data_IF_392461343184
#
_entry.id   IF_392461343184
#
_cell.length_a   1.000
_cell.length_b   1.000
_cell.length_c   1.000
_cell.angle_alpha   90.00
_cell.angle_beta   90.00
_cell.angle_gamma   90.00
#
_symmetry.space_group_name_H-M   'P 1'
#
loop_
_entity.id
_entity.type
_entity.pdbx_description
1 polymer ?
#
# COMPACT_ATOMS: atom_id res chain seq x y z
N UNK A 1 4.62 13.91 12.38
CA UNK A 1 4.96 15.11 14.07
C UNK A 1 3.95 14.72 15.09
N UNK A 2 2.05 14.51 14.07
CA UNK A 2 1.38 15.02 15.17
C UNK A 2 0.92 14.07 16.99
N UNK A 3 1.55 13.07 16.41
CA UNK A 3 1.01 11.67 17.36
C UNK A 3 2.18 11.97 18.81
N UNK A 4 3.25 12.51 18.39
CA UNK A 4 4.44 12.91 19.42
C UNK A 4 3.68 13.78 20.81
N UNK A 5 3.46 15.09 20.14
CA UNK A 5 2.84 15.92 20.74
C UNK A 5 1.72 15.37 21.64
N UNK A 6 0.79 14.45 21.03
CA UNK A 6 -0.36 13.91 21.42
C UNK A 6 -0.42 13.29 22.69
N UNK A 7 0.83 12.50 22.78
CA UNK A 7 1.32 11.14 23.83
C UNK A 7 2.09 12.09 24.43
N UNK A 8 2.86 13.25 25.00
CA UNK A 8 2.94 14.52 25.94
C UNK A 8 2.15 15.00 26.68
N UNK A 9 1.36 14.71 26.21
CA UNK A 9 -0.49 15.46 26.90
C UNK A 9 -0.53 16.86 26.38
N UNK A 10 0.44 17.65 25.43
CA UNK A 10 -0.32 19.25 24.93
C UNK A 10 -1.05 19.14 24.02
N UNK A 11 -1.65 19.77 24.04
CA UNK A 11 -3.19 20.21 23.26
C UNK A 11 -2.83 21.09 22.21
N UNK A 12 -2.92 20.13 21.30
CA UNK A 12 -2.59 20.39 19.68
C UNK A 12 -4.46 21.69 19.35
N UNK A 13 -3.75 22.68 18.82
CA UNK A 13 -5.09 22.84 18.03
C UNK A 13 -4.83 22.88 16.29
N UNK A 14 -5.99 22.20 16.04
CA UNK A 14 -6.49 22.58 14.60
C UNK A 14 -6.54 23.86 14.05
N UNK A 15 -5.70 23.75 12.11
CA UNK A 15 -6.30 24.47 11.42
C UNK A 15 -7.18 25.52 11.40
N UNK A 16 -8.62 25.58 12.03
CA UNK A 16 -9.61 26.10 12.64
C UNK A 16 -10.01 26.56 13.43
N UNK A 17 -8.55 26.54 14.72
CA UNK A 17 -8.24 26.95 15.98
C UNK A 17 -8.69 26.36 17.24
N UNK A 18 -9.45 24.84 16.97
CA UNK A 18 -10.32 23.98 17.56
C UNK A 18 -9.19 23.04 18.24
N UNK A 19 -9.48 22.71 19.35
CA UNK A 19 -8.21 21.96 20.50
C UNK A 19 -8.57 20.47 19.76
N UNK A 20 -7.87 19.51 19.45
CA UNK A 20 -8.18 18.04 18.56
C UNK A 20 -8.07 17.31 20.10
N UNK A 21 -9.63 16.53 19.81
CA UNK A 21 -9.92 15.81 21.63
C UNK A 21 -9.30 14.46 21.28
N UNK A 22 -9.10 13.61 20.08
CA UNK A 22 -9.02 12.34 20.09
C UNK A 22 -8.11 12.62 18.34
N UNK A 23 -7.03 11.67 18.67
CA UNK A 23 -6.22 11.46 17.57
C UNK A 23 -6.58 10.30 16.96
N UNK A 24 -6.86 10.00 15.72
CA UNK A 24 -7.13 8.56 14.33
C UNK A 24 -6.08 8.78 13.53
N UNK A 25 -5.36 7.31 13.66
CA UNK A 25 -4.76 7.17 13.12
C UNK A 25 -4.74 5.56 11.81
N UNK A 26 -4.43 5.67 11.03
CA UNK A 26 -4.01 4.74 10.59
C UNK A 26 -2.63 3.78 10.45
N UNK A 27 -2.45 2.51 11.25
CA UNK A 27 -1.25 2.19 11.12
C UNK A 27 -1.22 0.60 10.28
N UNK A 28 -0.20 0.50 10.54
CA UNK A 28 0.04 -1.63 9.83
C UNK A 28 0.31 -2.40 10.66
N UNK A 29 -0.55 -3.46 11.70
CA UNK A 29 0.01 -4.22 12.03
C UNK A 29 0.24 -5.55 11.20
N UNK A 30 1.48 -6.53 11.77
CA UNK A 30 1.65 -7.69 11.18
C UNK A 30 1.06 -8.69 11.81
N UNK A 31 0.29 -9.66 11.24
CA UNK A 31 -0.22 -10.79 11.88
C UNK A 31 0.49 -11.73 12.43
N UNK A 32 1.85 -11.65 11.28
CA UNK A 32 2.81 -12.94 12.39
C UNK A 32 3.42 -12.71 13.35
N UNK A 33 4.55 -10.96 13.41
CA UNK A 33 5.30 -10.66 14.12
C UNK A 33 4.74 -9.72 15.28
N UNK A 34 3.42 -9.31 14.86
CA UNK A 34 2.84 -7.91 15.90
C UNK A 34 3.14 -6.47 15.51
N UNK A 35 4.40 -6.52 15.12
CA UNK A 35 5.08 -5.08 14.45
C UNK A 35 3.96 -4.58 14.78
N UNK A 36 3.83 -2.60 14.83
CA UNK A 36 3.64 -1.97 14.06
C UNK A 36 4.21 -1.15 13.38
N UNK A 37 3.68 -0.46 12.32
CA UNK A 37 4.25 0.19 11.02
C UNK A 37 3.72 1.20 10.71
N UNK A 38 4.66 2.60 10.87
CA UNK A 38 3.48 3.50 10.75
C UNK A 38 3.61 4.08 8.95
N UNK A 39 4.85 3.80 8.47
CA UNK A 39 4.62 3.80 7.10
C UNK A 39 3.67 3.08 6.40
N UNK A 40 2.17 3.75 5.76
CA UNK A 40 1.45 2.88 5.42
C UNK A 40 1.10 2.30 3.94
N UNK A 41 3.00 2.71 3.48
CA UNK A 41 3.15 2.52 1.71
C UNK A 41 3.98 0.98 2.13
N UNK A 42 4.78 0.59 3.04
CA UNK A 42 5.27 -0.59 3.29
C UNK A 42 4.08 -1.68 2.72
N UNK A 43 5.29 -2.22 1.89
CA UNK A 43 4.34 -4.13 1.35
C UNK A 43 4.16 -4.83 2.53
N UNK A 44 5.79 -5.10 2.69
CA UNK A 44 6.41 -5.75 3.70
C UNK A 44 6.89 -5.32 5.01
N UNK A 45 6.72 -6.68 5.99
CA UNK A 45 6.94 -5.99 7.15
C UNK A 45 8.27 -5.91 7.21
N UNK A 46 8.43 -4.55 8.20
CA UNK A 46 10.15 -4.52 8.38
C UNK A 46 11.17 -5.42 9.25
N UNK A 47 10.11 -6.20 9.97
CA UNK A 47 11.15 -7.12 11.33
C UNK A 47 11.25 -8.22 10.79
N UNK A 48 9.69 -8.89 10.45
CA UNK A 48 9.92 -10.37 9.77
C UNK A 48 10.19 -10.49 8.15
N UNK A 49 10.29 -9.42 7.62
CA UNK A 49 10.47 -9.40 6.07
C UNK A 49 9.20 -9.91 4.96
N UNK A 50 8.49 -10.65 5.68
CA UNK A 50 7.21 -11.36 5.11
C UNK A 50 6.46 -10.53 4.77
N UNK A 51 5.84 -10.97 3.10
CA UNK A 51 5.02 -9.96 2.45
C UNK A 51 3.79 -10.19 2.89
N UNK A 52 2.58 -9.38 2.62
CA UNK A 52 1.54 -9.21 2.54
C UNK A 52 0.10 -9.47 4.09
N UNK A 53 1.40 -9.56 5.28
CA UNK A 53 1.03 -9.81 6.11
C UNK A 53 0.66 -8.74 7.00
N UNK A 54 0.90 -7.59 6.12
CA UNK A 54 0.49 -6.42 6.76
C UNK A 54 -0.82 -5.99 6.90
N UNK A 55 -1.73 -5.70 7.41
CA UNK A 55 -2.98 -5.07 7.88
C UNK A 55 -3.04 -3.50 8.40
N UNK A 56 -4.01 -3.00 7.66
CA UNK A 56 -4.39 -1.67 8.32
C UNK A 56 -5.50 -1.61 9.62
N UNK A 57 -5.22 -1.41 10.78
CA UNK A 57 -5.58 -1.16 11.78
C UNK A 57 -5.62 0.43 12.12
N UNK A 58 -6.83 0.84 12.87
CA UNK A 58 -7.32 1.97 13.61
C UNK A 58 -6.29 1.83 15.21
N UNK A 59 -5.52 3.36 14.81
CA UNK A 59 -4.86 3.61 16.42
C UNK A 59 -5.12 4.95 17.24
N UNK A 60 -6.17 5.00 17.96
CA UNK A 60 -6.84 6.06 18.56
C UNK A 60 -5.62 6.40 19.42
N UNK A 61 -5.58 7.73 19.93
CA UNK A 61 -5.09 8.44 21.07
C UNK A 61 -5.96 9.43 21.80
N UNK A 62 -6.49 9.15 22.97
CA UNK A 62 -7.66 9.73 23.59
C UNK A 62 -6.79 11.08 24.30
N UNK A 63 -7.47 12.09 24.95
CA UNK A 63 -7.34 13.27 25.68
C UNK A 63 -6.16 12.97 26.54
N UNK A 64 -6.62 11.57 27.40
CA UNK A 64 -5.56 11.40 28.82
C UNK A 64 -3.94 10.44 27.90
N UNK A 65 -3.76 10.71 27.17
CA UNK A 65 -2.43 10.18 26.45
C UNK A 65 -2.96 8.31 26.46
N UNK A 66 -4.21 7.79 27.02
CA UNK A 66 -4.19 6.47 26.62
C UNK A 66 -4.42 6.57 24.88
N UNK A 67 -3.51 5.21 24.92
CA UNK A 67 -3.48 4.11 23.69
C UNK A 67 -4.32 3.31 23.48
N UNK A 68 -4.93 3.63 22.23
CA UNK A 68 -6.16 2.40 21.97
C UNK A 68 -5.91 1.73 20.78
N UNK A 69 -5.78 0.76 20.39
CA UNK A 69 -5.49 -0.09 19.11
C UNK A 69 -7.08 -0.84 18.64
N UNK A 70 -7.82 -0.45 17.84
CA UNK A 70 -8.83 -0.99 16.98
C UNK A 70 -8.53 -2.35 16.10
N UNK A 71 -8.81 -4.09 16.40
CA UNK A 71 -8.60 -4.63 16.09
C UNK A 71 -9.91 -5.55 15.63
N UNK A 72 -10.27 -4.81 14.28
CA UNK A 72 -11.32 -6.15 13.41
C UNK A 72 -11.21 -7.74 14.04
N UNK A 73 -11.34 -8.25 14.82
CA UNK A 73 -11.58 -9.51 15.24
C UNK A 73 -12.90 -10.02 14.31
N UNK A 74 -13.72 -9.74 13.98
CA UNK A 74 -14.72 -10.67 13.10
C UNK A 74 -14.43 -10.55 11.68
N UNK A 75 -12.81 -10.39 11.25
CA UNK A 75 -12.33 -10.63 9.96
C UNK A 75 -11.19 -11.80 10.04
N UNK A 76 -11.47 -13.06 9.79
CA UNK A 76 -10.20 -13.83 9.88
C UNK A 76 -9.84 -13.58 9.22
N UNK A 77 -8.11 -14.25 9.72
CA UNK A 77 -7.31 -14.11 8.92
C UNK A 77 -6.70 -15.82 8.10
N UNK A 78 -7.27 -15.35 6.92
CA UNK A 78 -7.04 -16.43 5.69
C UNK A 78 -5.74 -16.41 4.83
N UNK A 79 -5.62 -17.56 5.11
CA UNK A 79 -3.94 -18.16 4.25
C UNK A 79 -4.42 -18.64 2.90
N UNK A 80 -5.58 -18.61 2.50
CA UNK A 80 -6.62 -18.88 0.97
C UNK A 80 -5.32 -18.05 -0.05
N UNK A 81 -4.81 -18.97 -0.84
CA UNK A 81 -4.07 -17.78 -1.82
C UNK A 81 -2.50 -17.33 -1.92
N UNK A 82 -2.00 -17.76 -0.58
CA UNK A 82 -0.62 -17.19 -0.31
C UNK A 82 0.30 -18.30 -1.27
N UNK A 83 -0.15 -19.77 -0.89
CA UNK A 83 0.32 -20.88 -1.71
C UNK A 83 0.23 -21.44 -3.12
N UNK A 84 1.29 -20.40 -4.07
CA UNK A 84 1.04 -21.43 -5.19
C UNK A 84 2.59 -21.27 -5.84
N UNK A 85 2.52 -21.71 -7.05
CA UNK A 85 3.39 -22.18 -7.78
C UNK A 85 4.27 -21.10 -8.38
N UNK A 86 5.29 -20.64 -8.42
CA UNK A 86 6.10 -19.58 -8.24
C UNK A 86 7.07 -20.21 -10.35
N UNK A 87 7.12 -19.18 -11.39
CA UNK A 87 7.91 -19.69 -12.58
C UNK A 87 9.11 -19.85 -11.91
N UNK A 88 10.16 -20.29 -12.78
CA UNK A 88 11.24 -20.95 -12.33
C UNK A 88 11.94 -19.40 -12.09
N UNK A 89 13.05 -18.69 -11.61
CA UNK A 89 13.90 -17.74 -11.62
C UNK A 89 14.67 -17.47 -12.93
N UNK A 90 14.40 -16.86 -14.04
CA UNK A 90 15.19 -16.76 -14.90
C UNK A 90 15.67 -15.38 -14.85
N UNK A 91 17.41 -15.12 -15.71
CA UNK A 91 18.17 -14.42 -15.61
C UNK A 91 17.89 -13.42 -16.69
N UNK A 92 17.82 -11.81 -16.90
CA UNK A 92 17.64 -10.96 -17.61
C UNK A 92 17.52 -9.63 -17.41
N UNK A 93 17.66 -8.64 -17.90
CA UNK A 93 17.30 -7.03 -18.60
C UNK A 93 15.95 -6.63 -18.33
N UNK A 94 15.01 -7.38 -18.97
CA UNK A 94 13.69 -7.06 -19.13
C UNK A 94 12.18 -8.68 -18.01
N UNK A 95 13.22 -8.99 -17.34
CA UNK A 95 12.19 -9.94 -16.78
C UNK A 95 11.83 -9.74 -15.28
N UNK A 96 10.43 -9.16 -14.71
CA UNK A 96 9.80 -8.95 -13.53
C UNK A 96 9.71 -10.30 -13.10
N UNK A 97 10.93 -10.80 -12.17
CA UNK A 97 10.60 -11.87 -11.38
C UNK A 97 9.69 -11.02 -9.99
N UNK A 98 8.79 -11.97 -9.85
CA UNK A 98 7.82 -11.67 -8.60
C UNK A 98 8.61 -11.02 -7.47
N UNK A 99 8.78 -9.67 -6.53
CA UNK A 99 9.37 -9.81 -5.51
C UNK A 99 8.76 -10.68 -4.23
N UNK A 100 10.04 -11.47 -4.25
CA UNK A 100 8.85 -12.26 -2.93
C UNK A 100 9.61 -11.84 -1.38
N UNK A 101 10.70 -11.60 -1.53
CA UNK A 101 11.64 -11.04 -0.21
C UNK A 101 12.33 -9.59 -0.57
N UNK A 102 11.98 -8.71 1.21
CA UNK A 102 12.77 -7.69 1.29
C UNK A 102 14.32 -7.36 0.98
N UNK A 103 15.17 -8.93 1.10
CA UNK A 103 16.53 -8.55 0.26
C UNK A 103 17.01 -8.78 -0.54
N UNK A 104 16.07 -8.66 -1.89
CA UNK A 104 16.45 -8.71 -3.23
C UNK A 104 15.78 -7.36 -3.68
N UNK A 105 16.44 -5.98 -3.64
CA UNK A 105 16.61 -4.83 -4.63
C UNK A 105 14.85 -4.57 -4.28
N UNK A 106 14.23 -4.06 -3.45
CA UNK A 106 13.24 -3.31 -3.25
C UNK A 106 12.63 -3.63 -2.32
N UNK A 107 12.47 -2.52 -1.16
CA UNK A 107 11.57 -2.54 -0.26
C UNK A 107 10.28 -1.73 -1.15
N UNK A 108 9.41 -2.56 -1.73
CA UNK A 108 8.90 -1.53 -2.65
C UNK A 108 7.48 -0.67 -1.81
N UNK A 109 7.66 0.55 -1.54
CA UNK A 109 6.76 1.21 -1.10
C UNK A 109 5.91 1.36 -2.44
N UNK A 110 4.78 0.59 -1.85
CA UNK A 110 3.49 1.00 -2.54
C UNK A 110 2.75 1.83 -2.46
N UNK A 111 2.28 2.76 -3.11
CA UNK A 111 0.92 3.67 -2.73
C UNK A 111 -0.37 3.75 -2.55
N UNK A 112 -0.42 2.88 -1.39
CA UNK A 112 -2.19 2.34 -1.73
C UNK A 112 -2.80 3.23 -1.92
N UNK A 113 -3.30 4.03 -3.03
CA UNK A 113 -4.31 5.04 -3.35
C UNK A 113 -5.27 4.64 -2.46
N UNK A 114 -5.71 5.72 -1.70
CA UNK A 114 -6.93 5.88 -1.39
C UNK A 114 -8.11 5.96 -2.36
N UNK A 115 -8.97 5.68 -2.11
CA UNK A 115 -10.37 6.20 -3.15
C UNK A 115 -9.88 7.78 -3.57
N UNK A 116 -10.16 8.61 -2.29
CA UNK A 116 -9.70 9.74 -2.92
C UNK A 116 -8.39 10.00 -3.83
N UNK A 117 -7.29 9.63 -3.22
CA UNK A 117 -6.27 9.58 -4.17
C UNK A 117 -6.54 9.58 -5.80
N UNK A 118 -7.21 8.31 -6.08
CA UNK A 118 -7.57 7.94 -7.25
C UNK A 118 -8.80 8.82 -8.01
N UNK A 119 -9.53 9.38 -7.28
CA UNK A 119 -10.00 10.58 -7.38
C UNK A 119 -9.26 12.09 -7.73
N UNK A 120 -8.75 12.23 -7.54
CA UNK A 120 -7.16 13.43 -7.55
C UNK A 120 -6.88 13.17 -8.88
N UNK A 121 -6.03 11.77 -8.44
CA UNK A 121 -5.24 11.75 -9.76
C UNK A 121 -5.94 11.71 -11.60
N UNK A 122 -7.29 11.45 -11.22
CA UNK A 122 -8.45 11.67 -12.47
C UNK A 122 -8.61 12.82 -12.53
N UNK A 123 -8.44 14.08 -11.68
CA UNK A 123 -8.86 15.06 -12.07
C UNK A 123 -7.82 16.21 -12.15
N UNK A 124 -6.69 16.11 -12.27
CA UNK A 124 -5.41 16.41 -12.50
C UNK A 124 -4.82 16.21 -13.84
N UNK A 125 -5.49 15.16 -14.02
CA UNK A 125 -5.56 14.61 -15.89
C UNK A 125 -6.54 15.80 -16.34
N UNK A 126 -7.35 15.91 -16.00
CA UNK A 126 -8.56 16.51 -16.91
C UNK A 126 -8.27 18.08 -16.72
N UNK A 127 -7.67 18.87 -15.61
CA UNK A 127 -7.21 19.81 -15.37
C UNK A 127 -6.30 20.88 -15.99
N UNK A 128 -5.89 20.73 -16.43
CA UNK A 128 -4.47 21.33 -17.16
C UNK A 128 -3.97 21.21 -18.80
N UNK A 129 -4.67 21.76 -19.82
CA UNK A 129 -3.64 21.92 -21.15
C UNK A 129 -4.66 21.22 -22.03
N UNK A 130 -4.77 22.34 -22.79
CA UNK A 130 -4.97 22.89 -24.48
C UNK A 130 -5.45 21.70 -25.63
N UNK A 131 -6.33 22.10 -26.00
CA UNK A 131 -7.50 21.25 -27.12
C UNK A 131 -6.76 20.22 -27.82
N UNK A 132 -4.87 20.09 -28.13
CA UNK A 132 -4.53 19.68 -28.82
C UNK A 132 -4.15 18.02 -28.39
N UNK A 133 -4.41 17.76 -26.98
CA UNK A 133 -4.33 16.58 -25.92
C UNK A 133 -5.15 15.50 -26.12
N UNK A 134 -6.04 15.96 -26.87
CA UNK A 134 -7.32 15.00 -27.80
C UNK A 134 -6.62 14.12 -28.69
N UNK A 135 -5.58 14.26 -29.38
CA UNK A 135 -5.35 13.47 -30.39
C UNK A 135 -4.56 12.30 -30.07
N UNK A 136 -3.89 11.96 -28.52
CA UNK A 136 -3.27 11.36 -27.90
C UNK A 136 -3.68 10.32 -27.42
N UNK A 137 -5.19 10.05 -27.83
CA UNK A 137 -6.14 8.78 -27.61
C UNK A 137 -5.24 7.17 -28.50
N UNK A 138 -4.18 6.61 -27.97
CA UNK A 138 -3.43 5.42 -28.19
C UNK A 138 -1.90 5.37 -28.12
N UNK A 139 -1.12 6.73 -27.86
CA UNK A 139 -0.23 6.31 -28.06
C UNK A 139 0.28 5.62 -26.65
N UNK A 140 0.90 4.53 -26.48
CA UNK A 140 1.80 4.42 -25.11
C UNK A 140 2.92 4.78 -25.58
N UNK A 141 3.04 5.26 -23.77
CA UNK A 141 4.60 6.39 -23.64
C UNK A 141 5.21 5.39 -23.57
N UNK A 142 6.27 5.27 -24.59
CA UNK A 142 7.83 4.45 -24.56
C UNK A 142 8.16 4.39 -22.78
N UNK A 143 8.24 3.25 -22.52
CA UNK A 143 9.23 3.32 -20.80
C UNK A 143 9.95 3.42 -20.59
N UNK A 144 10.29 4.18 -19.97
CA UNK A 144 11.82 5.12 -19.54
C UNK A 144 12.62 4.33 -18.88
N UNK A 145 13.41 4.49 -18.10
CA UNK A 145 14.72 3.13 -17.24
C UNK A 145 13.93 3.71 -16.17
N UNK A 146 13.24 3.28 -15.33
CA UNK A 146 12.82 3.84 -13.86
C UNK A 146 13.78 3.89 -12.76
N UNK A 147 13.88 4.57 -11.97
CA UNK A 147 14.81 4.83 -10.79
C UNK A 147 14.74 3.88 -9.90
N UNK A 148 15.15 3.24 -9.60
CA UNK A 148 15.02 1.97 -7.98
C UNK A 148 14.35 2.95 -7.12
N UNK A 149 14.60 3.62 -6.63
CA UNK A 149 14.26 4.48 -5.22
C UNK A 149 12.59 5.29 -5.46
N UNK A 150 11.64 4.90 -6.71
CA UNK A 150 10.70 5.47 -7.10
C UNK A 150 10.02 4.64 -6.22
N UNK A 151 8.50 5.07 -5.33
CA UNK A 151 7.41 4.28 -4.85
C UNK A 151 7.39 3.37 -6.13
N UNK A 152 6.38 2.05 -6.04
CA UNK A 152 5.52 1.71 -7.24
C UNK A 152 4.42 1.86 -7.53
N UNK A 153 3.53 2.61 -8.22
CA UNK A 153 2.10 2.59 -7.82
C UNK A 153 1.30 1.45 -7.96
N UNK A 154 1.57 0.08 -8.42
CA UNK A 154 1.33 -0.87 -8.41
C UNK A 154 1.79 -1.90 -7.36
N UNK A 155 0.81 -3.16 -6.73
CA UNK A 155 1.65 -3.98 -6.32
C UNK A 155 2.26 -5.14 -6.68
N UNK A 156 2.88 -5.10 -6.18
CA UNK A 156 4.09 -6.77 -6.43
C UNK A 156 2.90 -7.88 -6.78
N UNK A 157 2.05 -8.26 -5.91
CA UNK A 157 1.26 -8.99 -5.38
C UNK A 157 0.00 -8.86 -6.53
N UNK A 158 -0.42 -10.18 -6.87
CA UNK A 158 -1.73 -10.24 -7.92
C UNK A 158 -3.23 -9.78 -7.11
N UNK A 159 -3.75 -8.86 -7.61
CA UNK A 159 -5.52 -8.80 -6.66
C UNK A 159 -6.02 -9.61 -6.80
N UNK A 160 -5.93 -10.95 -7.14
CA UNK A 160 -6.84 -11.98 -6.82
C UNK A 160 -6.27 -13.51 -6.50
N UNK A 161 -6.73 -14.27 -6.22
CA UNK A 161 -6.17 -15.34 -5.47
C UNK A 161 -5.72 -16.21 -6.90
N UNK A 162 -4.76 -16.61 -7.22
CA UNK A 162 -4.29 -17.50 -8.67
C UNK A 162 -4.53 -18.64 -8.49
N UNK A 163 -4.89 -19.32 -7.07
CA UNK A 163 -5.40 -20.45 -7.31
C UNK A 163 -6.93 -20.35 -8.13
N UNK A 164 -7.56 -19.91 -7.81
CA UNK A 164 -9.01 -19.92 -8.25
C UNK A 164 -9.02 -20.12 -10.23
N UNK A 165 -9.91 -21.55 -10.48
CA UNK A 165 -9.96 -22.24 -11.32
C UNK A 165 -10.27 -21.19 -13.01
N UNK A 166 -11.15 -20.15 -12.11
CA UNK A 166 -11.47 -19.31 -13.40
C UNK A 166 -10.84 -18.27 -13.93
N UNK A 167 -9.72 -17.80 -13.05
CA UNK A 167 -8.96 -16.91 -13.87
C UNK A 167 -8.04 -17.96 -14.54
N UNK A 168 -7.42 -19.20 -14.07
CA UNK A 168 -6.57 -19.57 -14.51
C UNK A 168 -6.68 -20.20 -15.85
N UNK A 169 -8.29 -20.71 -15.68
CA UNK A 169 -8.84 -20.63 -17.68
C UNK A 169 -8.25 -19.48 -18.23
N UNK A 170 -8.84 -18.43 -17.96
CA UNK A 170 -9.01 -17.13 -18.92
C UNK A 170 -7.63 -16.75 -19.03
N UNK A 171 -6.00 -17.24 -18.08
CA UNK A 171 -5.15 -16.80 -18.77
C UNK A 171 -4.58 -18.26 -19.70
N UNK A 172 -5.48 -18.96 -19.78
CA UNK A 172 -4.70 -19.95 -20.88
C UNK A 172 -5.52 -19.81 -22.44
N UNK A 173 -6.73 -18.77 -22.05
CA UNK A 173 -7.25 -18.55 -23.66
C UNK A 173 -6.63 -17.22 -24.26
N UNK A 174 -5.31 -17.37 -24.02
CA UNK A 174 -4.83 -16.04 -24.58
C UNK A 174 -3.16 -16.91 -25.62
#
# INVERSE_FOLDING_TARGET
MQNTLKHLGVSIVGPHGMRIQELRQWLLRCTSCFALTNDTTRQFCGTCGSGNTLRRVQYVVTREGKKQLFINFCKPISTRGTVYNLPKPRGGSVEQTAALCCGRIRCAHVIRGTTSAKLREKHVVRGSGNDEELAAFGEVPKPHKRDVNQPRIFSSYHKYNVNEKKKSRASRRK
#
